data_IF_390334925877
#
_entry.id   IF_390334925877
#
_cell.length_a   1.000
_cell.length_b   1.000
_cell.length_c   1.000
_cell.angle_alpha   90.00
_cell.angle_beta   90.00
_cell.angle_gamma   90.00
#
_symmetry.space_group_name_H-M   'P 1'
#
loop_
_entity.id
_entity.type
_entity.pdbx_description
1 polymer ?
#
# COMPACT_ATOMS: atom_id res chain seq x y z
N UNK A 1 20.34 -1.84 -14.97
CA UNK A 1 19.87 -0.80 -14.97
C UNK A 1 20.08 0.01 -13.38
N UNK A 2 20.61 0.74 -13.03
CA UNK A 2 20.45 1.22 -12.32
C UNK A 2 19.11 2.15 -11.84
N UNK A 3 18.71 1.40 -10.67
CA UNK A 3 17.09 1.36 -10.31
C UNK A 3 16.42 2.11 -9.51
N UNK A 4 16.46 3.85 -10.05
CA UNK A 4 15.65 4.94 -10.06
C UNK A 4 14.23 4.50 -9.50
N UNK A 5 13.41 3.54 -10.03
CA UNK A 5 12.33 3.28 -9.26
C UNK A 5 12.14 3.26 -7.84
N UNK A 6 13.22 2.15 -7.11
CA UNK A 6 12.98 1.89 -5.82
C UNK A 6 12.76 3.30 -5.14
N UNK A 7 13.48 4.23 -5.38
CA UNK A 7 13.97 5.51 -5.02
C UNK A 7 12.24 6.58 -5.01
N UNK A 8 11.87 6.52 -6.96
CA UNK A 8 10.65 7.21 -6.83
C UNK A 8 9.58 6.57 -5.87
N UNK A 9 9.45 5.23 -5.05
CA UNK A 9 8.41 4.67 -4.56
C UNK A 9 9.12 4.70 -3.10
N UNK A 10 9.93 4.64 -2.83
CA UNK A 10 9.84 5.69 -1.67
C UNK A 10 9.98 6.98 -1.13
N UNK A 11 9.81 7.74 -1.91
CA UNK A 11 9.98 9.26 -1.93
C UNK A 11 8.13 9.41 -2.46
N UNK A 12 7.39 8.57 -2.82
CA UNK A 12 6.17 8.99 -3.08
C UNK A 12 5.44 8.39 -1.72
N UNK A 13 6.15 6.89 -1.11
CA UNK A 13 5.40 6.80 0.16
C UNK A 13 5.75 7.48 1.18
N UNK A 14 6.88 8.42 1.08
CA UNK A 14 7.12 9.14 2.29
C UNK A 14 6.17 10.56 2.25
N UNK A 15 6.08 11.20 1.13
CA UNK A 15 5.49 12.27 0.74
C UNK A 15 3.90 12.00 1.24
N UNK A 16 3.40 10.97 0.99
CA UNK A 16 2.24 10.36 1.31
C UNK A 16 2.11 10.12 3.10
N UNK A 17 2.65 9.68 3.34
CA UNK A 17 2.91 10.17 4.78
C UNK A 17 3.23 11.04 5.69
N UNK A 18 4.15 12.14 4.87
CA UNK A 18 3.68 13.05 5.58
C UNK A 18 2.94 14.13 5.17
N UNK A 19 2.07 13.64 4.41
CA UNK A 19 0.53 14.68 3.92
C UNK A 19 -0.31 14.33 5.00
N UNK A 20 -0.09 12.90 5.36
CA UNK A 20 -1.23 12.32 6.42
C UNK A 20 -1.15 13.00 7.73
N UNK A 21 0.48 13.31 8.18
CA UNK A 21 0.92 13.78 9.24
C UNK A 21 0.34 15.01 9.78
N UNK A 22 0.23 15.62 8.42
CA UNK A 22 -0.27 17.16 8.32
C UNK A 22 -1.73 17.16 8.81
N UNK A 23 -2.52 16.29 7.79
CA UNK A 23 -3.81 15.99 7.71
C UNK A 23 -4.59 15.65 8.78
N UNK A 24 -4.02 14.75 9.11
CA UNK A 24 -3.94 14.30 10.79
C UNK A 24 -4.21 15.01 11.97
N UNK A 25 -4.33 16.26 12.33
CA UNK A 25 -4.22 17.02 13.37
C UNK A 25 -4.90 16.50 14.58
N UNK A 26 -4.64 17.00 15.91
CA UNK A 26 -5.44 16.60 16.75
C UNK A 26 -7.25 16.86 16.80
N UNK A 27 -7.66 17.99 15.74
CA UNK A 27 -9.00 17.95 15.91
C UNK A 27 -9.60 17.15 14.20
N UNK A 28 -8.61 16.33 13.81
CA UNK A 28 -8.76 16.11 12.46
C UNK A 28 -9.58 14.79 12.05
N UNK A 29 -10.69 15.05 11.17
CA UNK A 29 -11.30 14.29 10.41
C UNK A 29 -10.50 12.72 10.56
N UNK A 30 -9.81 12.55 10.89
CA UNK A 30 -9.14 11.22 10.58
C UNK A 30 -8.16 10.84 11.78
N UNK A 31 -8.37 9.54 12.49
CA UNK A 31 -7.46 8.96 13.21
C UNK A 31 -6.11 8.59 12.45
N UNK A 32 -5.36 9.47 13.20
CA UNK A 32 -3.74 9.54 12.95
C UNK A 32 -2.88 8.08 12.59
N UNK A 33 -3.35 6.86 14.01
CA UNK A 33 -2.77 6.06 14.18
C UNK A 33 -3.27 4.91 12.89
N UNK A 34 -4.60 5.28 12.64
CA UNK A 34 -4.99 4.13 11.59
C UNK A 34 -4.66 4.68 10.36
N UNK A 35 -4.61 5.67 9.82
CA UNK A 35 -4.34 6.37 8.73
C UNK A 35 -2.98 5.81 8.60
N UNK A 36 -1.55 5.91 9.19
CA UNK A 36 -0.43 6.53 9.59
C UNK A 36 -0.18 4.83 9.25
N UNK A 37 -0.74 3.63 10.02
CA UNK A 37 -0.50 2.56 9.94
C UNK A 37 -1.14 1.68 9.02
N UNK A 38 -1.80 2.23 8.31
CA UNK A 38 -2.57 1.43 7.01
C UNK A 38 -1.67 2.10 5.74
N UNK A 39 -1.69 2.94 5.63
CA UNK A 39 -0.88 3.62 4.49
C UNK A 39 0.85 3.04 4.73
N UNK A 40 1.41 2.78 5.84
CA UNK A 40 2.84 2.23 6.24
C UNK A 40 2.76 0.73 5.51
N UNK A 41 1.70 0.19 5.80
CA UNK A 41 1.20 -1.43 5.75
C UNK A 41 1.05 -1.50 3.76
N UNK A 42 -0.21 -0.37 3.25
CA UNK A 42 -0.34 -0.48 1.69
C UNK A 42 1.28 -0.32 0.89
N UNK A 43 2.28 0.41 1.32
CA UNK A 43 3.46 0.92 1.20
C UNK A 43 4.12 -0.34 1.14
N UNK A 44 4.05 -0.93 2.62
CA UNK A 44 4.87 -2.44 2.35
C UNK A 44 4.74 -3.34 1.40
N UNK A 45 3.57 -3.68 0.69
CA UNK A 45 2.45 -4.48 0.16
C UNK A 45 3.08 -4.10 -0.88
N UNK A 46 2.63 -3.26 -1.40
CA UNK A 46 2.84 -2.55 -2.69
C UNK A 46 4.48 -2.90 -3.33
N UNK A 47 5.74 -2.38 -2.14
CA UNK A 47 6.79 -2.72 -2.64
C UNK A 47 7.37 -3.96 -2.78
N UNK A 48 6.60 -4.98 -2.12
CA UNK A 48 6.79 -6.41 -1.94
C UNK A 48 5.84 -6.87 -3.63
N UNK A 49 5.14 -6.39 -3.63
CA UNK A 49 4.12 -6.81 -5.41
C UNK A 49 5.32 -5.73 -6.09
N UNK A 50 6.07 -5.30 -6.45
CA UNK A 50 6.97 -4.25 -7.06
C UNK A 50 8.08 -5.42 -7.69
N UNK A 51 8.60 -5.70 -6.39
CA UNK A 51 9.88 -7.01 -6.23
C UNK A 51 9.64 -8.41 -7.15
N UNK A 52 8.71 -8.53 -6.95
CA UNK A 52 7.94 -9.55 -7.52
C UNK A 52 7.57 -9.56 -9.13
N UNK A 53 6.78 -8.23 -9.02
CA UNK A 53 6.75 -8.15 -10.66
C UNK A 53 7.95 -7.54 -11.61
N UNK A 54 8.84 -7.15 -10.83
CA UNK A 54 9.85 -6.52 -11.40
C UNK A 54 11.04 -7.87 -11.78
N UNK A 55 10.84 -8.56 -11.23
CA UNK A 55 11.82 -10.06 -11.09
C UNK A 55 11.05 -11.03 -12.63
N UNK A 56 9.77 -10.33 -12.81
CA UNK A 56 9.14 -11.61 -13.97
C UNK A 56 9.32 -10.80 -15.50
N UNK A 57 9.71 -9.53 -14.69
CA UNK A 57 9.69 -8.32 -16.27
C UNK A 57 11.12 -9.07 -17.16
N UNK A 58 11.79 -8.82 -16.40
CA UNK A 58 12.97 -9.85 -17.15
C UNK A 58 13.66 -11.09 -17.55
N UNK A 59 12.24 -11.86 -17.67
CA UNK A 59 12.26 -12.79 -18.26
C UNK A 59 11.91 -13.22 -19.36
N UNK A 60 12.67 -13.77 -20.38
CA UNK A 60 12.86 -14.12 -21.92
C UNK A 60 11.55 -14.75 -21.99
N UNK A 61 10.63 -15.57 -21.21
CA UNK A 61 9.61 -16.16 -21.36
C UNK A 61 8.56 -15.69 -21.32
N UNK A 62 7.59 -15.60 -21.89
CA UNK A 62 6.00 -14.90 -21.53
C UNK A 62 5.33 -15.27 -20.69
N UNK A 63 5.29 -16.87 -20.64
CA UNK A 63 4.37 -17.21 -19.58
C UNK A 63 4.73 -16.92 -18.73
N UNK A 64 6.04 -16.90 -17.75
CA UNK A 64 6.82 -16.43 -16.56
C UNK A 64 6.28 -15.05 -16.70
N UNK A 65 6.43 -14.37 -17.60
CA UNK A 65 5.98 -12.40 -17.40
C UNK A 65 4.71 -12.44 -17.03
N UNK A 66 3.51 -13.39 -17.41
CA UNK A 66 2.12 -13.05 -17.14
C UNK A 66 1.96 -13.71 -16.05
N UNK A 67 2.44 -14.60 -15.12
CA UNK A 67 2.12 -15.07 -13.92
C UNK A 67 3.14 -14.15 -13.07
N UNK A 68 4.04 -13.71 -13.04
CA UNK A 68 4.48 -12.97 -12.26
C UNK A 68 3.77 -12.08 -12.42
N UNK A 69 3.22 -10.91 -13.11
CA UNK A 69 2.64 -9.77 -12.92
C UNK A 69 1.06 -10.01 -12.30
N UNK A 70 0.71 -10.75 -13.02
CA UNK A 70 -0.51 -11.61 -12.50
C UNK A 70 -0.56 -11.73 -10.99
N UNK A 71 0.26 -12.60 -10.63
CA UNK A 71 0.11 -13.55 -9.54
C UNK A 71 0.77 -11.97 -8.12
N UNK A 72 1.79 -11.28 -8.56
CA UNK A 72 2.17 -10.00 -7.69
C UNK A 72 0.86 -8.97 -7.85
N UNK A 73 -0.09 -9.10 -8.68
CA UNK A 73 -1.29 -8.17 -8.33
C UNK A 73 -2.01 -8.54 -7.85
N UNK A 74 -2.61 -10.45 -7.56
CA UNK A 74 -3.46 -10.93 -6.60
C UNK A 74 -3.11 -10.81 -5.69
N UNK A 75 -1.75 -11.23 -5.69
CA UNK A 75 -1.30 -11.25 -4.23
C UNK A 75 -1.37 -9.76 -3.18
N UNK A 76 -0.79 -8.79 -4.08
CA UNK A 76 -1.25 -7.27 -3.85
C UNK A 76 -3.15 -7.01 -2.76
N UNK A 77 -3.85 -8.07 -3.67
CA UNK A 77 -5.11 -6.88 -3.54
C UNK A 77 -5.34 -8.23 -2.15
N UNK A 78 -4.72 -9.80 -2.10
CA UNK A 78 -5.31 -10.38 -0.96
C UNK A 78 -4.90 -10.03 0.50
N UNK A 79 -3.22 -9.35 0.28
CA UNK A 79 -2.76 -8.67 1.32
C UNK A 79 -3.75 -7.45 1.87
N UNK A 80 -4.27 -7.06 0.73
CA UNK A 80 -5.07 -5.57 1.46
C UNK A 80 -6.15 -6.06 1.90
N UNK A 81 -7.04 -7.08 1.29
CA UNK A 81 -8.01 -7.64 2.63
C UNK A 81 -7.67 -7.97 3.78
N UNK A 82 -6.76 -8.67 3.85
CA UNK A 82 -5.90 -9.61 5.11
C UNK A 82 -5.78 -7.83 5.86
N UNK A 83 -5.19 -6.88 5.21
CA UNK A 83 -5.02 -6.21 6.28
C UNK A 83 -6.04 -4.93 6.48
N UNK A 84 -6.92 -5.26 5.81
CA UNK A 84 -8.36 -4.22 6.28
C UNK A 84 -8.99 -5.00 7.25
N UNK A 85 -9.48 -6.23 6.85
CA UNK A 85 -9.52 -7.09 8.49
C UNK A 85 -8.84 -7.44 9.41
N UNK A 86 -7.74 -7.42 9.28
CA UNK A 86 -6.93 -7.12 10.89
C UNK A 86 -7.22 -5.30 11.41
N UNK A 87 -7.28 -4.60 10.74
CA UNK A 87 -7.54 -3.43 11.08
C UNK A 87 -8.75 -3.05 11.89
N UNK A 88 -9.78 -4.14 11.23
CA UNK A 88 -11.32 -4.08 12.15
C UNK A 88 -11.52 -4.81 12.93
N UNK A 89 -10.30 -5.88 12.83
CA UNK A 89 -10.33 -6.81 14.06
C UNK A 89 -10.40 -6.06 15.57
N UNK A 90 -8.93 -5.54 15.42
CA UNK A 90 -8.25 -4.61 16.18
C UNK A 90 -9.12 -3.11 16.73
N UNK A 91 -9.28 -2.49 15.89
CA UNK A 91 -9.90 -1.09 16.66
C UNK A 91 -11.65 -1.37 17.27
N UNK A 92 -12.28 -2.41 17.00
CA UNK A 92 -13.49 -2.63 17.35
C UNK A 92 -14.53 -2.16 17.60
N UNK A 93 -14.69 -1.11 16.19
CA UNK A 93 -15.69 -0.17 15.81
C UNK A 93 -16.00 1.48 16.29
N UNK A 94 -14.49 1.70 16.33
CA UNK A 94 -14.02 2.93 16.32
C UNK A 94 -13.15 3.76 15.44
N UNK A 95 -13.53 3.02 14.11
CA UNK A 95 -13.43 3.37 12.47
C UNK A 95 -13.97 4.40 12.10
N UNK A 96 -13.15 5.71 11.95
CA UNK A 96 -14.03 6.82 11.12
C UNK A 96 -14.10 6.50 9.61
N UNK A 97 -14.91 6.40 9.17
CA UNK A 97 -15.69 5.85 7.66
C UNK A 97 -14.62 7.00 6.75
N UNK A 98 -14.05 7.97 6.93
CA UNK A 98 -13.34 8.93 6.42
C UNK A 98 -11.44 8.06 6.14
N UNK A 99 -11.41 7.37 7.39
CA UNK A 99 -10.64 6.74 7.06
C UNK A 99 -9.85 5.76 6.41
N UNK A 100 -11.31 4.49 6.27
CA UNK A 100 -10.95 3.60 5.29
C UNK A 100 -10.76 4.42 3.90
N UNK A 101 -11.87 5.11 3.64
CA UNK A 101 -11.59 5.79 2.34
C UNK A 101 -10.17 6.86 1.64
N UNK A 102 -9.74 7.23 2.74
CA UNK A 102 -7.81 7.71 2.37
C UNK A 102 -7.20 6.22 2.17
N UNK A 103 -7.74 5.20 3.22
CA UNK A 103 -6.53 4.41 2.83
C UNK A 103 -6.98 3.53 1.30
N UNK A 104 -8.00 3.64 0.90
CA UNK A 104 -8.57 3.18 -0.37
C UNK A 104 -7.91 3.78 -1.80
N UNK A 105 -8.16 5.46 -1.08
CA UNK A 105 -7.24 5.81 -2.11
C UNK A 105 -5.75 5.83 -2.41
N UNK A 106 -4.88 5.61 -1.42
CA UNK A 106 -3.53 5.40 -0.76
C UNK A 106 -3.40 3.69 -1.56
N UNK A 107 -4.11 2.71 -1.28
CA UNK A 107 -4.02 1.94 -2.57
C UNK A 107 -3.94 1.91 -4.11
N UNK A 108 -3.92 2.64 -4.64
CA UNK A 108 -4.26 3.25 -5.96
C UNK A 108 -3.12 3.43 -6.92
N UNK A 109 -1.86 4.31 -5.74
CA UNK A 109 -0.93 4.64 -5.76
C UNK A 109 0.40 3.44 -5.53
#
# INVERSE_FOLDING_TARGET
MKNNAYLVFTLTTLLLLTTEYFLSAPDGYFTRVIVLAGTGVVGAISFLSYFISSRSVNSENPSQFVRGVMGGTFLKFFLCIVAVAVLLFTTQKKLHKPDLFLLMFVYLI
#
